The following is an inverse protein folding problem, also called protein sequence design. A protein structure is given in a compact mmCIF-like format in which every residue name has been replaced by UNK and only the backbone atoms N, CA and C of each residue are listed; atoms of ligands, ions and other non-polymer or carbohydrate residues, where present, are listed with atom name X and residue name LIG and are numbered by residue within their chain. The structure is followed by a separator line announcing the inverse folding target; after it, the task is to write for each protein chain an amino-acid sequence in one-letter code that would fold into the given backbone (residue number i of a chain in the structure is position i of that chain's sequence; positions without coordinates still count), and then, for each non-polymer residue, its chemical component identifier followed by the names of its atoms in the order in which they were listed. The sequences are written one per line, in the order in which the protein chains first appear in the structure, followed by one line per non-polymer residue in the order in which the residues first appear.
data_IF_287210730350
#
_entry.id   IF_287210730350
#
_cell.length_a   1.000
_cell.length_b   1.000
_cell.length_c   1.000
_cell.angle_alpha   90.00
_cell.angle_beta   90.00
_cell.angle_gamma   90.00
#
_symmetry.space_group_name_H-M   'P 1'
#
loop_
_entity.id
_entity.type
_entity.pdbx_description
1 polymer ?
#
# COMPACT_ATOMS: atom_id res chain seq x y z
N UNK A 1 18.52 -63.23 26.26
CA UNK A 1 17.95 -62.11 26.15
C UNK A 1 19.47 -61.45 24.96
N UNK A 2 18.99 -61.41 23.61
CA UNK A 2 20.18 -60.64 22.73
C UNK A 2 20.25 -58.97 22.54
N UNK A 3 20.79 -58.45 23.27
CA UNK A 3 20.32 -56.69 23.63
C UNK A 3 20.38 -56.25 22.35
N UNK A 4 21.85 -56.12 21.67
CA UNK A 4 21.92 -55.46 20.43
C UNK A 4 22.45 -56.47 18.61
N UNK A 5 20.63 -56.84 18.05
CA UNK A 5 21.66 -57.24 16.89
C UNK A 5 20.98 -56.74 16.00
N UNK A 6 21.41 -56.89 14.65
CA UNK A 6 20.81 -56.77 13.28
C UNK A 6 20.72 -57.98 12.48
N UNK A 7 19.41 -58.38 12.13
CA UNK A 7 18.83 -59.18 11.61
C UNK A 7 18.45 -58.58 9.82
N UNK A 8 18.73 -59.20 8.73
CA UNK A 8 18.30 -58.91 7.85
C UNK A 8 17.50 -59.97 6.95
N UNK A 9 16.54 -59.39 5.95
CA UNK A 9 15.24 -60.72 5.42
C UNK A 9 14.26 -59.96 4.64
N UNK A 10 13.53 -60.05 4.02
CA UNK A 10 12.65 -59.78 3.67
C UNK A 10 11.18 -59.71 4.47
N UNK A 11 10.74 -58.45 3.96
CA UNK A 11 9.29 -57.78 5.02
C UNK A 11 8.21 -58.67 4.40
N UNK A 12 7.57 -59.30 5.34
CA UNK A 12 6.53 -60.04 5.11
C UNK A 12 5.35 -60.19 5.81
N UNK A 13 4.27 -59.52 5.89
CA UNK A 13 2.86 -59.49 6.50
C UNK A 13 2.40 -57.84 7.17
N UNK A 14 3.61 -56.95 6.53
CA UNK A 14 3.72 -55.52 7.46
C UNK A 14 2.39 -54.92 7.25
N UNK A 15 1.91 -54.52 8.67
CA UNK A 15 0.76 -54.05 9.18
C UNK A 15 0.85 -52.68 10.03
N UNK A 16 0.09 -51.56 9.24
CA UNK A 16 0.62 -50.42 10.62
C UNK A 16 -0.91 -50.25 10.97
N UNK A 17 -0.48 -50.72 13.02
CA UNK A 17 -1.73 -50.34 13.37
C UNK A 17 -1.97 -49.19 13.54
N UNK A 18 -3.44 -48.80 14.23
CA UNK A 18 -3.84 -47.80 14.67
C UNK A 18 -2.80 -46.67 15.88
N UNK A 19 -2.73 -47.79 16.88
CA UNK A 19 -1.81 -47.27 17.93
C UNK A 19 -0.68 -46.60 17.80
N UNK A 20 -0.13 -46.49 16.04
CA UNK A 20 1.18 -46.35 15.70
C UNK A 20 2.16 -47.53 16.06
N UNK A 21 2.21 -48.61 16.38
CA UNK A 21 2.97 -50.02 16.08
C UNK A 21 2.64 -50.23 15.05
N UNK A 22 4.22 -50.83 14.05
CA UNK A 22 4.50 -51.08 12.83
C UNK A 22 4.97 -53.19 13.20
N UNK A 23 3.99 -53.95 13.13
CA UNK A 23 4.16 -55.55 12.91
C UNK A 23 4.01 -56.10 11.50
N UNK A 24 5.16 -56.63 11.46
CA UNK A 24 5.57 -57.17 10.28
C UNK A 24 6.86 -58.62 10.79
N UNK A 25 6.88 -59.43 9.22
CA UNK A 25 7.85 -60.51 9.85
C UNK A 25 8.84 -60.55 8.46
N UNK A 26 10.19 -60.89 9.17
CA UNK A 26 11.21 -61.10 8.60
C UNK A 26 10.98 -62.70 8.08
N UNK A 27 10.92 -62.33 6.77
CA UNK A 27 11.93 -63.87 6.25
C UNK A 27 13.15 -63.92 5.27
N UNK A 28 13.57 -64.67 5.38
CA UNK A 28 14.81 -65.39 4.46
C UNK A 28 14.57 -66.94 4.02
N UNK A 29 15.24 -67.45 3.32
CA UNK A 29 15.29 -68.76 2.50
C UNK A 29 15.03 -70.08 3.17
N UNK A 30 14.72 -69.71 5.07
CA UNK A 30 14.93 -70.77 6.18
C UNK A 30 13.98 -70.73 7.12
N UNK A 31 13.85 -69.41 7.45
CA UNK A 31 12.67 -68.85 8.17
C UNK A 31 11.87 -67.91 8.44
N UNK A 32 11.26 -67.48 9.59
CA UNK A 32 10.33 -66.17 9.57
C UNK A 32 10.42 -65.88 11.15
N UNK A 33 10.73 -64.20 11.27
CA UNK A 33 11.35 -64.02 12.71
C UNK A 33 10.01 -62.60 12.78
N UNK A 34 8.91 -62.32 13.23
CA UNK A 34 8.05 -61.62 14.05
C UNK A 34 8.96 -60.59 14.32
N UNK A 35 8.67 -59.39 14.05
CA UNK A 35 8.80 -57.99 14.16
C UNK A 35 7.96 -56.95 15.07
N UNK A 36 8.55 -56.42 15.80
CA UNK A 36 7.35 -55.35 15.80
C UNK A 36 8.61 -54.29 16.42
N UNK A 37 8.11 -52.79 16.03
CA UNK A 37 8.42 -51.57 16.19
C UNK A 37 7.41 -50.89 16.69
N UNK A 38 7.65 -50.24 17.65
CA UNK A 38 7.00 -49.24 18.92
C UNK A 38 6.95 -48.17 18.66
N UNK A 39 5.76 -47.12 18.22
CA UNK A 39 5.14 -46.07 18.18
C UNK A 39 6.21 -45.10 18.78
N UNK A 40 6.84 -45.32 19.98
CA UNK A 40 8.10 -44.03 20.20
C UNK A 40 9.56 -44.61 19.59
N UNK A 41 9.71 -45.93 18.97
CA UNK A 41 10.54 -45.98 18.21
C UNK A 41 10.92 -45.72 16.75
N UNK A 42 9.87 -45.35 16.19
CA UNK A 42 9.04 -44.50 14.66
C UNK A 42 10.36 -43.57 14.27
N UNK A 43 10.89 -43.28 14.66
CA UNK A 43 12.28 -42.30 14.24
C UNK A 43 13.30 -42.97 13.65
N UNK A 44 13.26 -44.19 14.24
CA UNK A 44 14.34 -45.12 13.19
C UNK A 44 13.70 -46.08 11.91
N UNK A 45 13.07 -45.43 11.66
CA UNK A 45 12.11 -45.99 10.32
C UNK A 45 11.86 -44.53 9.31
N UNK A 46 13.16 -44.46 8.09
CA UNK A 46 12.63 -42.75 7.48
C UNK A 46 12.23 -43.26 6.07
N UNK A 47 11.61 -44.53 5.92
CA UNK A 47 10.77 -44.96 4.76
C UNK A 47 9.23 -45.73 5.02
N UNK A 48 8.38 -45.39 4.32
CA UNK A 48 7.06 -46.50 4.49
C UNK A 48 7.41 -48.02 3.51
N UNK A 49 7.80 -49.00 4.61
CA UNK A 49 8.21 -50.37 4.36
C UNK A 49 6.76 -51.16 4.04
N UNK A 50 7.00 -51.65 2.86
CA UNK A 50 6.07 -52.80 2.31
C UNK A 50 6.27 -54.33 1.98
N UNK A 51 5.53 -55.10 2.07
CA UNK A 51 5.79 -56.34 1.47
C UNK A 51 6.74 -56.57 0.67
N UNK A 52 7.85 -57.63 0.62
CA UNK A 52 8.79 -57.85 -0.16
C UNK A 52 10.15 -57.03 -0.16
N UNK A 53 10.00 -55.92 0.71
CA UNK A 53 11.39 -54.86 0.75
C UNK A 53 12.35 -55.99 1.58
N UNK A 54 13.43 -55.75 1.38
CA UNK A 54 14.91 -56.70 2.40
C UNK A 54 14.93 -55.53 2.81
N UNK A 55 15.25 -55.85 4.07
CA UNK A 55 15.62 -54.82 5.37
C UNK A 55 16.89 -55.41 6.25
N UNK A 56 17.63 -54.60 6.60
CA UNK A 56 17.89 -54.97 7.99
C UNK A 56 17.36 -53.99 9.05
N UNK A 57 16.91 -54.92 10.12
CA UNK A 57 16.62 -54.55 11.13
C UNK A 57 17.20 -54.41 12.71
N UNK A 58 17.78 -53.29 13.22
CA UNK A 58 18.36 -53.49 14.49
C UNK A 58 17.73 -53.30 15.48
N UNK A 59 17.61 -53.99 16.66
CA UNK A 59 17.15 -54.30 17.98
C UNK A 59 17.42 -55.01 18.69
N UNK A 60 16.90 -55.51 19.46
CA UNK A 60 16.97 -56.97 20.50
C UNK A 60 15.74 -57.97 20.04
N UNK A 61 16.02 -59.36 20.62
CA UNK A 61 15.28 -60.18 20.23
C UNK A 61 15.16 -60.40 21.89
N UNK A 62 13.70 -61.08 21.86
CA UNK A 62 12.99 -61.32 23.53
C UNK A 62 12.22 -62.55 23.24
N UNK A 63 11.63 -63.47 24.53
CA UNK A 63 10.50 -64.20 23.87
C UNK A 63 9.57 -63.51 24.37
N UNK A 64 8.20 -63.60 23.67
CA UNK A 64 6.85 -62.87 24.08
C UNK A 64 6.27 -64.13 24.71
N UNK A 65 5.87 -63.89 26.19
CA UNK A 65 5.79 -64.54 26.97
C UNK A 65 4.24 -65.16 26.92
N UNK A 66 3.33 -64.78 25.76
CA UNK A 66 2.09 -64.80 26.02
C UNK A 66 2.03 -66.06 24.79
N UNK A 67 2.97 -66.10 23.98
CA UNK A 67 3.12 -67.73 23.26
C UNK A 67 3.81 -67.99 22.57
N UNK A 68 5.08 -67.77 23.30
CA UNK A 68 6.85 -68.51 23.67
C UNK A 68 7.42 -68.41 22.52
N UNK A 69 6.84 -67.61 21.84
CA UNK A 69 7.70 -67.35 20.31
C UNK A 69 8.80 -66.10 20.77
N UNK A 70 9.88 -65.96 19.86
CA UNK A 70 10.84 -65.36 19.54
C UNK A 70 10.51 -64.09 18.60
N UNK A 71 10.17 -63.07 19.01
CA UNK A 71 9.94 -61.82 18.71
C UNK A 71 10.92 -60.33 18.59
N UNK A 72 11.68 -59.93 17.57
CA UNK A 72 12.39 -58.87 17.19
C UNK A 72 11.79 -57.62 17.37
N UNK A 73 12.73 -57.00 18.59
CA UNK A 73 11.90 -55.17 19.05
C UNK A 73 12.40 -54.13 18.28
N UNK A 74 12.17 -53.99 17.00
CA UNK A 74 12.64 -53.16 16.04
C UNK A 74 13.12 -51.78 16.71
N UNK A 75 14.11 -50.93 16.53
CA UNK A 75 15.29 -49.92 17.13
C UNK A 75 14.79 -49.27 16.12
N UNK A 76 15.24 -49.70 14.68
CA UNK A 76 16.13 -48.95 13.72
C UNK A 76 15.83 -50.26 12.28
N UNK A 77 15.39 -49.50 11.11
CA UNK A 77 15.23 -50.34 10.34
C UNK A 77 15.59 -49.81 8.90
N UNK A 78 16.61 -50.18 7.95
CA UNK A 78 16.95 -49.72 7.09
C UNK A 78 16.66 -50.68 6.08
N UNK A 79 16.98 -50.19 4.36
CA UNK A 79 16.76 -50.96 3.55
C UNK A 79 18.06 -51.83 3.30
N UNK A 80 18.18 -53.03 3.34
CA UNK A 80 19.20 -53.76 2.48
C UNK A 80 20.21 -53.24 1.28
N UNK A 81 21.68 -52.89 1.18
CA UNK A 81 22.17 -52.54 0.24
C UNK A 81 22.49 -51.07 0.65
N UNK A 82 21.07 -50.12 1.53
CA UNK A 82 21.36 -48.44 1.08
C UNK A 82 22.82 -48.67 2.16
N UNK A 83 23.76 -48.97 3.15
CA UNK A 83 24.88 -48.64 3.36
C UNK A 83 25.73 -48.57 2.48
N UNK A 84 26.12 -49.81 1.74
CA UNK A 84 26.96 -50.06 0.41
C UNK A 84 26.80 -49.08 -0.19
N UNK A 85 25.68 -48.92 -0.99
CA UNK A 85 25.53 -47.40 -1.99
C UNK A 85 25.80 -46.38 -1.31
N UNK A 86 25.58 -45.89 0.23
CA UNK A 86 26.13 -44.54 0.69
C UNK A 86 27.85 -44.69 0.81
N UNK A 87 28.16 -45.41 1.27
CA UNK A 87 29.81 -45.45 1.52
C UNK A 87 30.08 -45.61 -0.23
N UNK A 88 30.31 -46.15 -1.43
CA UNK A 88 29.96 -46.23 -2.76
C UNK A 88 29.75 -44.36 -3.12
N UNK A 89 28.86 -43.79 -2.54
CA UNK A 89 28.58 -42.35 -2.94
C UNK A 89 29.92 -41.35 -2.45
N UNK A 90 29.89 -42.06 -1.09
CA UNK A 90 31.22 -41.13 -0.16
C UNK A 90 32.53 -41.08 -1.07
N UNK A 91 32.97 -42.10 -0.92
CA UNK A 91 34.30 -42.63 -2.02
C UNK A 91 34.22 -41.74 -3.11
N UNK A 92 33.49 -42.18 -4.01
CA UNK A 92 32.77 -41.59 -5.55
C UNK A 92 33.23 -39.75 -5.31
N UNK A 93 32.05 -39.44 -3.90
CA UNK A 93 32.37 -37.81 -4.05
C UNK A 93 33.67 -37.26 -3.75
N UNK A 94 34.41 -38.31 -2.52
CA UNK A 94 35.61 -37.65 -2.45
C UNK A 94 36.71 -37.42 -3.41
N UNK A 95 36.65 -38.66 -4.63
CA UNK A 95 37.32 -38.70 -5.80
C UNK A 95 37.08 -37.55 -6.63
N UNK A 96 35.85 -37.06 -7.06
CA UNK A 96 35.59 -35.84 -7.66
C UNK A 96 36.21 -34.92 -7.08
N UNK A 97 36.12 -34.92 -6.25
CA UNK A 97 36.27 -33.69 -5.28
C UNK A 97 37.65 -33.51 -5.51
N UNK A 98 38.65 -34.38 -5.05
CA UNK A 98 39.82 -34.35 -4.91
C UNK A 98 40.46 -33.92 -6.91
N UNK A 99 39.55 -34.24 -7.53
CA UNK A 99 39.78 -34.25 -9.42
C UNK A 99 39.13 -32.73 -9.53
N UNK A 100 38.95 -32.25 -8.61
CA UNK A 100 38.15 -30.41 -8.60
C UNK A 100 37.02 -30.40 -9.47
N UNK A 101 36.12 -31.38 -9.59
CA UNK A 101 35.20 -31.10 -10.79
C UNK A 101 34.19 -30.29 -9.65
N UNK A 102 33.98 -29.86 -8.43
CA UNK A 102 32.85 -29.45 -7.71
C UNK A 102 33.40 -27.88 -7.34
N UNK A 103 34.50 -27.42 -8.15
CA UNK A 103 35.24 -25.96 -7.57
C UNK A 103 34.62 -25.04 -8.29
N UNK A 104 33.62 -23.69 -8.29
CA UNK A 104 32.89 -22.88 -8.87
C UNK A 104 33.53 -22.60 -9.78
N UNK A 105 34.81 -22.34 -9.67
CA UNK A 105 35.78 -21.64 -10.95
C UNK A 105 35.55 -22.92 -12.44
N UNK A 106 34.71 -23.51 -12.31
CA UNK A 106 34.04 -24.54 -13.12
C UNK A 106 33.08 -24.48 -13.82
N UNK A 107 31.90 -23.58 -12.96
CA UNK A 107 30.56 -23.90 -13.12
C UNK A 107 30.03 -22.16 -13.89
N UNK A 108 29.33 -22.30 -14.95
CA UNK A 108 29.50 -22.25 -16.00
C UNK A 108 28.26 -21.07 -15.65
N UNK A 109 27.93 -20.03 -15.40
CA UNK A 109 27.07 -18.91 -15.36
C UNK A 109 25.82 -18.98 -16.21
N UNK A 110 24.40 -19.28 -15.56
CA UNK A 110 23.12 -19.45 -16.07
C UNK A 110 22.78 -18.30 -16.80
N UNK A 111 22.42 -18.20 -18.29
CA UNK A 111 21.98 -16.98 -19.00
C UNK A 111 20.98 -16.64 -18.61
N UNK A 112 20.90 -14.93 -18.30
CA UNK A 112 19.55 -14.24 -17.93
C UNK A 112 18.39 -14.17 -18.95
N UNK A 113 18.95 -14.56 -20.26
CA UNK A 113 17.91 -14.59 -21.30
C UNK A 113 17.81 -15.58 -22.34
N UNK A 114 17.16 -17.03 -22.18
CA UNK A 114 17.17 -17.68 -22.59
C UNK A 114 15.92 -17.94 -24.12
N UNK A 115 16.22 -18.77 -24.69
CA UNK A 115 15.38 -18.75 -25.96
C UNK A 115 15.19 -21.00 -25.97
N UNK A 116 15.96 -21.59 -25.64
CA UNK A 116 15.71 -22.81 -25.64
C UNK A 116 16.12 -23.32 -24.52
N UNK A 117 15.21 -24.20 -23.56
CA UNK A 117 15.49 -24.80 -22.48
C UNK A 117 15.55 -26.52 -23.00
N UNK A 118 16.39 -27.21 -22.93
CA UNK A 118 16.43 -28.54 -22.94
C UNK A 118 16.69 -29.26 -22.04
N UNK A 119 15.37 -30.10 -21.79
CA UNK A 119 14.94 -31.00 -20.39
C UNK A 119 14.93 -32.34 -20.39
N UNK A 120 16.29 -33.06 -19.51
CA UNK A 120 16.71 -34.11 -19.28
C UNK A 120 15.51 -35.50 -18.23
N UNK A 121 14.47 -35.74 -18.55
CA UNK A 121 13.53 -35.97 -17.65
C UNK A 121 12.54 -37.24 -18.52
N UNK A 122 11.59 -37.63 -18.11
CA UNK A 122 11.04 -38.92 -18.43
C UNK A 122 9.57 -38.05 -18.80
N UNK A 123 9.46 -38.60 -20.17
CA UNK A 123 8.46 -38.24 -21.24
C UNK A 123 6.91 -38.10 -20.45
N UNK A 124 6.83 -38.81 -19.70
CA UNK A 124 5.71 -38.90 -18.34
C UNK A 124 5.55 -38.66 -16.94
N UNK A 125 5.13 -37.61 -16.70
CA UNK A 125 5.87 -37.12 -15.06
C UNK A 125 5.22 -35.67 -14.82
N UNK A 126 5.37 -35.55 -13.81
CA UNK A 126 4.47 -34.22 -13.14
C UNK A 126 6.24 -33.04 -13.24
N UNK A 127 7.44 -33.73 -13.23
CA UNK A 127 8.51 -33.10 -13.63
C UNK A 127 8.63 -31.99 -14.51
N UNK A 128 8.12 -32.91 -16.14
CA UNK A 128 7.86 -32.00 -17.12
C UNK A 128 7.10 -31.09 -17.38
N UNK A 129 5.89 -31.26 -16.40
CA UNK A 129 4.45 -30.33 -16.58
C UNK A 129 4.71 -29.66 -15.75
N UNK A 130 5.11 -29.64 -14.41
CA UNK A 130 5.58 -28.68 -13.84
C UNK A 130 6.97 -27.65 -14.29
N UNK A 131 7.93 -28.03 -15.32
CA UNK A 131 8.60 -27.27 -15.68
C UNK A 131 8.06 -25.94 -16.68
N UNK A 132 7.35 -27.13 -17.73
CA UNK A 132 5.87 -26.54 -18.73
C UNK A 132 5.08 -25.23 -18.00
N UNK A 133 4.55 -25.39 -17.32
CA UNK A 133 3.84 -24.76 -16.06
C UNK A 133 4.23 -23.44 -15.98
N UNK A 134 5.34 -23.60 -15.58
CA UNK A 134 6.60 -22.67 -14.82
C UNK A 134 6.97 -21.50 -16.00
N UNK A 135 7.56 -22.60 -16.89
CA UNK A 135 7.94 -21.68 -18.21
C UNK A 135 6.96 -20.53 -19.15
N UNK A 136 5.92 -21.74 -19.17
CA UNK A 136 4.16 -20.61 -19.78
C UNK A 136 3.94 -19.50 -18.83
N UNK A 137 4.11 -20.11 -17.68
CA UNK A 137 3.62 -18.59 -16.53
C UNK A 137 4.87 -17.09 -17.02
N UNK A 138 6.09 -17.60 -17.16
CA UNK A 138 7.13 -16.24 -17.06
C UNK A 138 7.50 -16.35 -18.10
N UNK A 139 7.76 -17.02 -19.47
CA UNK A 139 8.03 -16.48 -20.41
C UNK A 139 7.38 -17.67 -21.30
N UNK A 140 6.49 -17.39 -22.16
CA UNK A 140 5.46 -18.68 -23.20
C UNK A 140 6.49 -18.01 -24.20
N UNK A 141 7.50 -17.46 -24.65
CA UNK A 141 8.52 -17.65 -26.22
C UNK A 141 9.53 -18.44 -25.72
N UNK A 142 9.85 -18.97 -24.60
CA UNK A 142 10.92 -20.08 -24.41
C UNK A 142 10.45 -21.33 -25.03
N UNK A 143 11.08 -21.82 -26.18
CA UNK A 143 10.74 -23.10 -26.80
C UNK A 143 11.63 -24.49 -25.59
N UNK A 144 11.22 -25.16 -25.40
CA UNK A 144 11.05 -26.49 -24.24
C UNK A 144 11.54 -27.33 -25.40
N UNK A 145 12.75 -27.89 -25.01
CA UNK A 145 13.59 -29.53 -26.23
C UNK A 145 13.65 -30.57 -25.07
N UNK A 146 12.75 -31.42 -25.08
CA UNK A 146 12.67 -32.48 -24.17
C UNK A 146 13.38 -33.80 -24.78
N UNK A 147 14.31 -33.92 -24.18
CA UNK A 147 15.31 -35.19 -24.18
C UNK A 147 14.54 -36.58 -23.35
N UNK A 148 13.70 -37.74 -24.02
CA UNK A 148 12.83 -38.62 -22.96
C UNK A 148 13.67 -39.66 -22.43
N UNK A 149 14.52 -39.24 -21.63
CA UNK A 149 15.22 -40.17 -20.65
C UNK A 149 14.99 -41.25 -19.85
N UNK A 150 15.16 -42.34 -19.96
CA UNK A 150 15.26 -42.96 -17.93
C UNK A 150 15.81 -42.33 -17.36
N UNK A 151 14.88 -42.42 -16.22
CA UNK A 151 15.54 -41.72 -15.22
C UNK A 151 15.41 -42.51 -13.85
N UNK A 152 14.91 -44.15 -13.78
CA UNK A 152 15.25 -44.57 -13.08
C UNK A 152 15.47 -46.48 -13.83
N UNK A 153 16.42 -47.14 -12.85
CA UNK A 153 16.79 -48.29 -13.32
C UNK A 153 18.04 -48.20 -14.32
N UNK A 154 18.23 -49.68 -14.31
CA UNK A 154 19.85 -49.96 -14.59
C UNK A 154 20.66 -49.29 -15.82
N UNK A 155 19.23 -49.12 -16.71
CA UNK A 155 20.27 -47.98 -17.87
C UNK A 155 19.87 -46.83 -18.09
N UNK A 156 19.44 -46.00 -16.60
CA UNK A 156 18.70 -44.94 -16.37
C UNK A 156 19.99 -43.65 -16.58
N UNK A 157 21.80 -43.99 -16.07
CA UNK A 157 22.66 -43.71 -16.43
C UNK A 157 23.08 -42.98 -18.05
N UNK A 158 23.14 -43.77 -18.39
CA UNK A 158 23.41 -44.17 -20.25
C UNK A 158 22.81 -43.39 -20.64
N UNK A 159 21.33 -43.76 -20.05
CA UNK A 159 20.35 -42.37 -20.66
C UNK A 159 20.34 -41.11 -20.90
N UNK A 160 20.62 -40.97 -19.14
CA UNK A 160 20.64 -39.41 -18.89
C UNK A 160 22.16 -38.62 -19.62
N UNK A 161 23.12 -39.51 -19.97
CA UNK A 161 24.09 -39.15 -20.52
C UNK A 161 24.17 -38.44 -21.90
N UNK A 162 23.27 -39.98 -22.61
CA UNK A 162 22.96 -39.57 -24.10
C UNK A 162 22.05 -38.18 -24.34
N UNK A 163 21.13 -37.75 -23.36
CA UNK A 163 20.38 -37.16 -23.25
C UNK A 163 21.01 -35.75 -23.15
N UNK A 164 22.05 -35.48 -22.17
CA UNK A 164 22.69 -34.12 -22.48
C UNK A 164 23.47 -33.73 -23.32
N UNK A 165 24.27 -34.83 -23.95
CA UNK A 165 24.99 -35.06 -24.95
C UNK A 165 24.59 -33.97 -26.11
N UNK A 166 23.41 -35.14 -26.53
CA UNK A 166 22.02 -34.64 -27.64
C UNK A 166 21.61 -33.06 -27.17
N UNK A 167 21.54 -32.41 -26.25
CA UNK A 167 20.83 -31.13 -26.05
C UNK A 167 21.82 -30.57 -26.16
N UNK A 168 23.56 -31.17 -25.77
CA UNK A 168 24.31 -30.28 -26.01
C UNK A 168 24.83 -30.00 -27.41
N UNK A 169 24.94 -31.22 -28.36
CA UNK A 169 25.07 -30.37 -29.97
C UNK A 169 24.18 -29.95 -30.06
N UNK A 170 22.77 -30.08 -30.20
CA UNK A 170 21.30 -29.46 -30.07
C UNK A 170 21.64 -27.50 -30.30
N UNK A 171 23.09 -27.23 -29.19
CA UNK A 171 23.05 -26.14 -28.68
C UNK A 171 21.98 -25.72 -27.95
N UNK A 172 21.00 -26.08 -26.96
CA UNK A 172 20.40 -25.01 -26.24
C UNK A 172 21.12 -24.10 -25.18
N UNK A 173 20.53 -23.19 -24.50
CA UNK A 173 20.53 -22.20 -23.56
C UNK A 173 20.97 -22.54 -22.52
N UNK A 174 20.15 -23.46 -21.74
CA UNK A 174 20.55 -24.34 -20.52
C UNK A 174 19.71 -25.66 -20.93
N UNK A 175 20.08 -26.57 -19.88
CA UNK A 175 19.90 -28.01 -19.47
C UNK A 175 19.50 -27.96 -18.39
N UNK A 176 18.31 -28.61 -18.08
CA UNK A 176 17.30 -28.91 -16.60
C UNK A 176 17.68 -30.79 -16.67
N UNK A 177 18.56 -30.76 -15.84
CA UNK A 177 18.41 -32.50 -15.69
C UNK A 177 17.59 -32.93 -14.14
N UNK A 178 16.71 -33.58 -14.41
CA UNK A 178 15.80 -33.85 -13.22
C UNK A 178 14.89 -34.87 -13.16
N UNK A 179 14.32 -35.04 -12.11
CA UNK A 179 13.35 -36.16 -11.40
C UNK A 179 12.39 -36.10 -10.59
N UNK A 180 11.47 -36.19 -10.74
CA UNK A 180 10.73 -36.50 -9.37
C UNK A 180 11.12 -37.15 -8.22
N UNK A 181 10.21 -37.25 -7.01
CA UNK A 181 10.65 -37.63 -5.66
C UNK A 181 10.91 -38.85 -5.95
N UNK A 182 11.73 -39.65 -4.52
CA UNK A 182 12.02 -41.28 -4.72
C UNK A 182 12.86 -41.78 -4.04
N UNK A 183 12.72 -42.95 -3.79
CA UNK A 183 14.01 -43.42 -2.78
C UNK A 183 15.86 -43.18 -3.53
N UNK A 184 16.33 -43.11 -2.72
CA UNK A 184 17.89 -42.99 -2.49
C UNK A 184 18.41 -44.19 -3.82
N UNK A 185 17.55 -45.39 -3.90
CA UNK A 185 17.80 -46.62 -5.11
C UNK A 185 17.77 -45.93 -6.42
N UNK A 186 15.99 -45.25 -6.21
CA UNK A 186 15.96 -44.66 -7.84
C UNK A 186 16.73 -43.19 -8.00
N UNK A 187 17.61 -42.35 -7.13
CA UNK A 187 18.06 -41.50 -7.41
C UNK A 187 19.49 -41.96 -7.83
N UNK A 188 20.12 -43.50 -7.89
CA UNK A 188 21.20 -43.86 -7.62
C UNK A 188 21.65 -43.33 -9.04
N UNK A 189 21.06 -43.39 -10.16
CA UNK A 189 21.74 -42.94 -11.66
C UNK A 189 22.48 -41.80 -11.74
N UNK A 190 22.05 -40.97 -10.74
CA UNK A 190 22.81 -39.38 -10.64
C UNK A 190 23.88 -39.29 -10.05
N UNK A 191 24.00 -40.51 -9.21
CA UNK A 191 25.04 -40.63 -8.08
C UNK A 191 26.18 -41.56 -9.10
N UNK A 192 26.41 -41.77 -10.50
CA UNK A 192 27.47 -42.50 -11.49
C UNK A 192 28.07 -41.80 -11.92
N UNK A 193 29.44 -41.88 -12.10
CA UNK A 193 30.62 -41.79 -12.63
C UNK A 193 30.31 -40.66 -14.17
N UNK A 194 29.73 -41.84 -14.87
CA UNK A 194 29.41 -40.92 -16.16
C UNK A 194 28.25 -40.12 -16.32
N UNK A 195 27.27 -39.88 -15.23
CA UNK A 195 27.03 -38.94 -15.66
C UNK A 195 27.78 -37.62 -14.96
N UNK A 196 28.11 -37.59 -14.09
CA UNK A 196 28.81 -36.40 -13.15
C UNK A 196 30.21 -36.36 -14.19
N UNK A 197 30.22 -36.94 -15.07
CA UNK A 197 31.87 -36.59 -16.46
C UNK A 197 30.50 -35.81 -17.34
N UNK A 198 29.56 -36.33 -17.85
CA UNK A 198 28.77 -35.91 -19.17
C UNK A 198 28.58 -34.13 -18.45
N UNK A 199 28.18 -34.60 -17.39
CA UNK A 199 27.85 -32.52 -16.87
C UNK A 199 29.02 -31.94 -16.69
N UNK A 200 30.31 -32.67 -16.16
CA UNK A 200 31.34 -31.70 -16.24
C UNK A 200 31.95 -31.13 -17.82
N UNK A 201 31.84 -31.72 -18.57
CA UNK A 201 32.22 -31.79 -19.78
C UNK A 201 31.54 -31.27 -20.86
N UNK A 202 29.91 -31.17 -20.74
CA UNK A 202 29.08 -30.28 -21.03
C UNK A 202 29.24 -28.61 -21.37
N UNK A 203 29.26 -28.13 -22.76
CA UNK A 203 29.56 -26.97 -22.81
C UNK A 203 28.22 -25.97 -22.68
N UNK A 204 26.99 -26.21 -22.59
CA UNK A 204 26.10 -25.71 -22.18
C UNK A 204 25.33 -25.69 -20.78
N UNK A 205 24.95 -24.86 -20.06
CA UNK A 205 25.34 -24.39 -18.22
C UNK A 205 24.23 -25.58 -18.08
N UNK A 206 24.16 -26.33 -17.00
CA UNK A 206 23.46 -27.61 -16.51
C UNK A 206 23.23 -27.13 -15.39
N UNK A 207 21.52 -27.16 -15.23
CA UNK A 207 20.44 -26.83 -13.65
C UNK A 207 20.25 -28.37 -13.70
N UNK A 208 20.51 -28.90 -12.45
CA UNK A 208 20.53 -30.55 -11.63
C UNK A 208 19.25 -30.16 -10.72
N UNK A 209 18.05 -30.93 -10.98
CA UNK A 209 16.65 -30.96 -10.41
C UNK A 209 16.40 -32.30 -10.34
N UNK A 210 17.32 -32.64 -9.17
CA UNK A 210 17.25 -34.44 -8.88
C UNK A 210 17.17 -34.25 -7.33
N UNK A 211 17.44 -33.32 -6.16
CA UNK A 211 17.25 -34.34 -4.74
C UNK A 211 16.64 -33.13 -4.38
N UNK A 212 15.64 -33.28 -3.00
CA UNK A 212 15.16 -32.03 -2.18
C UNK A 212 16.55 -32.19 -1.39
N UNK A 213 15.61 -30.73 -0.68
CA UNK A 213 16.62 -30.38 0.48
C UNK A 213 17.88 -31.36 0.80
N UNK A 214 17.15 -32.65 1.38
CA UNK A 214 17.77 -33.18 1.69
C UNK A 214 18.52 -34.47 1.57
N UNK A 215 18.42 -34.41 0.27
CA UNK A 215 19.08 -35.68 -0.87
C UNK A 215 19.86 -35.79 -2.12
N UNK A 216 21.29 -34.72 -1.35
CA UNK A 216 21.55 -34.20 -2.35
C UNK A 216 22.55 -35.29 -3.21
N UNK A 217 22.44 -35.48 -4.50
CA UNK A 217 23.22 -36.28 -5.56
C UNK A 217 24.28 -35.62 -6.05
N UNK A 218 25.37 -36.55 -6.72
CA UNK A 218 26.77 -36.33 -7.20
C UNK A 218 26.37 -35.21 -8.55
N UNK A 219 25.55 -35.32 -9.41
CA UNK A 219 25.10 -34.79 -10.51
C UNK A 219 24.82 -33.29 -9.70
N UNK A 220 24.05 -33.01 -8.27
CA UNK A 220 24.15 -31.98 -7.88
C UNK A 220 25.20 -31.10 -7.74
N UNK A 221 26.38 -31.76 -7.41
CA UNK A 221 27.54 -31.35 -6.72
C UNK A 221 28.12 -30.57 -8.05
N UNK A 222 28.18 -31.45 -9.11
CA UNK A 222 28.75 -31.35 -10.38
C UNK A 222 28.32 -30.00 -11.22
N UNK A 223 26.79 -30.10 -10.95
CA UNK A 223 26.14 -29.00 -12.02
C UNK A 223 26.22 -27.87 -12.00
N UNK A 224 26.12 -27.28 -12.78
CA UNK A 224 26.12 -25.53 -12.93
C UNK A 224 25.16 -24.45 -11.70
N UNK A 225 24.38 -25.36 -11.46
CA UNK A 225 23.10 -24.96 -10.20
C UNK A 225 22.48 -25.81 -9.85
N UNK A 226 22.31 -25.87 -8.25
CA UNK A 226 21.25 -26.62 -7.92
C UNK A 226 20.35 -26.29 -7.67
N UNK A 227 19.21 -27.02 -7.87
CA UNK A 227 17.40 -26.25 -7.65
C UNK A 227 17.19 -27.39 -7.01
N UNK A 228 16.35 -27.62 -5.61
CA UNK A 228 15.76 -28.15 -4.45
C UNK A 228 14.15 -29.31 -5.67
N UNK A 229 13.88 -28.36 -6.82
CA UNK A 229 12.64 -29.12 -7.19
C UNK A 229 12.91 -28.53 -9.41
N UNK A 230 12.11 -29.43 -9.76
CA UNK A 230 11.97 -29.24 -11.01
C UNK A 230 11.57 -27.85 -11.87
N UNK A 231 10.28 -27.15 -10.79
CA UNK A 231 9.61 -26.00 -10.64
C UNK A 231 10.94 -24.82 -9.93
N UNK A 232 11.22 -25.33 -9.40
CA UNK A 232 12.56 -24.11 -9.74
C UNK A 232 13.87 -23.98 -10.13
N UNK A 233 14.34 -25.21 -10.98
CA UNK A 233 15.04 -25.07 -11.58
C UNK A 233 14.45 -24.43 -12.87
N UNK A 234 13.31 -24.92 -13.45
CA UNK A 234 12.40 -23.81 -14.41
C UNK A 234 12.13 -22.07 -13.92
N UNK A 235 12.23 -21.95 -12.55
CA UNK A 235 12.12 -20.76 -12.05
C UNK A 235 13.38 -19.76 -12.45
N UNK A 236 14.38 -20.13 -12.20
CA UNK A 236 15.93 -19.99 -11.88
C UNK A 236 16.74 -19.98 -13.86
N UNK A 237 16.27 -20.74 -14.54
CA UNK A 237 16.46 -20.86 -16.08
C UNK A 237 15.42 -20.05 -16.68
N UNK A 238 14.49 -19.76 -16.33
CA UNK A 238 13.68 -19.10 -17.32
C UNK A 238 13.40 -17.51 -16.90
N UNK A 239 14.01 -16.27 -17.47
CA UNK A 239 13.18 -15.05 -17.20
C UNK A 239 12.00 -14.35 -17.30
N UNK A 240 11.87 -13.99 -16.15
CA UNK A 240 10.46 -13.45 -15.89
C UNK A 240 9.73 -11.82 -17.16
N UNK A 241 9.32 -12.99 -18.04
CA UNK A 241 9.22 -11.85 -19.22
C UNK A 241 7.62 -11.08 -18.58
N UNK A 242 6.80 -11.86 -18.13
CA UNK A 242 5.54 -11.23 -17.78
C UNK A 242 5.80 -10.44 -16.64
N UNK A 243 6.23 -10.45 -15.76
CA UNK A 243 6.86 -9.49 -14.55
C UNK A 243 7.48 -8.14 -15.17
N UNK A 244 8.41 -8.46 -16.12
CA UNK A 244 8.96 -7.79 -16.99
C UNK A 244 7.76 -6.45 -17.67
N UNK A 245 7.32 -7.06 -18.15
CA UNK A 245 5.66 -6.19 -19.15
C UNK A 245 4.96 -5.18 -18.05
N UNK A 246 4.73 -6.21 -17.07
CA UNK A 246 4.13 -5.23 -15.99
C UNK A 246 4.94 -4.05 -15.23
N UNK A 247 6.17 -4.39 -15.08
CA UNK A 247 7.35 -2.72 -14.77
C UNK A 247 7.08 -2.00 -15.67
N UNK A 248 7.28 -2.63 -17.30
CA UNK A 248 7.33 -2.03 -18.47
C UNK A 248 6.02 -0.94 -18.77
N UNK A 249 4.78 -1.19 -18.66
CA UNK A 249 3.47 -0.81 -18.42
C UNK A 249 2.94 0.22 -17.22
N UNK A 250 3.91 -0.03 -15.87
CA UNK A 250 3.93 1.07 -14.69
C UNK A 250 4.89 2.28 -15.02
N UNK A 251 6.02 1.94 -15.87
CA UNK A 251 6.87 2.90 -16.10
C UNK A 251 6.35 3.83 -17.25
N UNK A 252 5.67 3.38 -18.63
CA UNK A 252 4.65 4.09 -19.37
C UNK A 252 3.58 4.98 -18.58
N UNK A 253 2.83 4.12 -18.21
CA UNK A 253 2.08 4.73 -16.94
C UNK A 253 1.83 6.02 -16.36
N UNK A 254 3.17 5.54 -15.59
CA UNK A 254 3.92 7.36 -14.54
C UNK A 254 4.46 8.16 -15.58
N UNK A 255 5.18 7.78 -16.65
CA UNK A 255 5.56 8.93 -17.70
C UNK A 255 4.15 9.82 -18.43
N UNK A 256 2.96 8.87 -19.10
CA UNK A 256 2.10 9.63 -19.11
C UNK A 256 1.20 10.55 -17.77
N UNK A 257 0.95 9.89 -16.88
CA UNK A 257 0.87 10.95 -15.70
C UNK A 257 1.28 11.82 -15.48
N UNK A 258 2.51 11.84 -15.52
CA UNK A 258 3.92 12.95 -15.37
C UNK A 258 3.73 14.00 -16.91
N UNK A 259 3.47 13.56 -18.00
CA UNK A 259 3.45 14.36 -19.14
C UNK A 259 1.84 15.10 -18.91
N UNK A 260 0.91 14.71 -18.56
CA UNK A 260 -0.73 15.47 -18.14
C UNK A 260 0.05 16.31 -17.52
N UNK A 261 0.33 15.97 -16.27
CA UNK A 261 0.20 17.22 -14.87
C UNK A 261 0.65 17.91 -15.42
N UNK A 262 2.22 17.92 -16.12
CA UNK A 262 3.09 18.95 -16.55
C UNK A 262 2.65 19.99 -17.89
N UNK A 263 1.83 19.32 -18.62
CA UNK A 263 1.13 19.75 -19.49
C UNK A 263 -0.05 20.74 -18.86
N UNK A 264 -0.90 20.48 -17.91
CA UNK A 264 -1.97 20.81 -16.92
C UNK A 264 -1.16 22.31 -16.56
N UNK A 265 0.08 22.03 -15.75
CA UNK A 265 0.37 22.70 -14.94
C UNK A 265 1.10 24.05 -16.12
N UNK A 266 1.11 23.55 -17.17
CA UNK A 266 2.27 24.49 -18.39
C UNK A 266 0.66 25.76 -18.71
N UNK A 267 -0.24 24.88 -19.07
CA UNK A 267 -1.33 25.62 -19.39
C UNK A 267 -2.09 26.49 -18.41
N UNK A 268 -2.36 25.88 -17.10
CA UNK A 268 -2.50 27.24 -15.98
C UNK A 268 -1.44 28.62 -15.78
N UNK A 269 -0.65 28.15 -15.72
CA UNK A 269 0.76 28.88 -15.83
C UNK A 269 0.84 30.15 -17.09
N UNK A 270 0.33 29.53 -18.33
CA UNK A 270 -0.27 29.97 -19.50
C UNK A 270 -1.58 30.86 -19.54
N UNK A 271 -2.47 31.09 -18.62
CA UNK A 271 -3.47 31.18 -18.51
C UNK A 271 -3.51 32.45 -17.74
N UNK A 272 -2.69 32.19 -16.40
CA UNK A 272 -2.22 33.09 -15.81
C UNK A 272 -1.75 34.49 -16.24
N UNK A 273 -0.75 34.07 -16.56
CA UNK A 273 -0.08 34.85 -17.41
C UNK A 273 -1.01 36.12 -18.54
N UNK A 274 -1.67 35.11 -19.50
CA UNK A 274 -2.56 35.94 -20.15
C UNK A 274 -3.56 36.57 -19.55
N UNK A 275 -3.79 36.21 -18.61
CA UNK A 275 -5.42 37.21 -17.85
C UNK A 275 -4.71 37.80 -17.01
N UNK A 276 -3.28 38.39 -16.37
CA UNK A 276 -2.39 39.10 -15.88
C UNK A 276 -2.00 40.33 -17.06
N UNK A 277 -1.79 39.62 -18.18
CA UNK A 277 -1.53 40.62 -19.51
C UNK A 277 -2.78 41.43 -19.97
N UNK A 278 -3.77 40.76 -19.83
CA UNK A 278 -5.10 41.32 -20.21
C UNK A 278 -5.63 42.33 -18.90
N UNK A 279 -5.48 42.00 -17.84
CA UNK A 279 -5.56 42.92 -16.54
C UNK A 279 -4.34 44.18 -16.77
N UNK A 280 -3.34 44.07 -17.04
CA UNK A 280 -2.04 45.44 -17.26
C UNK A 280 -2.56 45.78 -18.69
N UNK A 281 -3.41 45.43 -19.78
CA UNK A 281 -3.72 46.22 -20.65
C UNK A 281 -4.14 47.00 -20.99
N UNK A 282 -3.62 48.66 -21.33
CA UNK A 282 -3.61 49.76 -21.51
C UNK A 282 -5.04 50.11 -21.49
N UNK A 283 -5.65 49.24 -22.35
CA UNK A 283 -7.11 49.58 -22.41
C UNK A 283 -8.33 49.10 -21.14
N UNK A 284 -7.86 47.57 -20.20
CA UNK A 284 -8.42 47.21 -19.69
C UNK A 284 -8.30 48.65 -18.25
N UNK A 285 -7.04 49.51 -17.80
CA UNK A 285 -6.22 50.57 -17.45
C UNK A 285 -6.91 51.40 -17.15
N UNK A 286 -6.97 52.00 -18.84
CA UNK A 286 -7.92 53.68 -19.09
C UNK A 286 -9.29 52.70 -18.67
N UNK A 287 -10.22 51.75 -18.91
CA UNK A 287 -11.46 51.50 -18.48
C UNK A 287 -11.29 51.25 -16.70
N UNK A 288 -10.83 50.97 -16.27
CA UNK A 288 -10.43 51.33 -14.58
C UNK A 288 -10.40 52.66 -14.82
N UNK A 289 -9.78 53.47 -15.00
CA UNK A 289 -9.60 54.74 -14.64
C UNK A 289 -10.61 55.50 -14.92
N UNK A 290 -11.48 55.37 -15.87
CA UNK A 290 -12.64 56.07 -16.52
C UNK A 290 -14.02 55.48 -15.24
N UNK A 291 -13.91 53.93 -14.93
CA UNK A 291 -15.11 53.59 -14.16
C UNK A 291 -14.93 54.41 -12.77
N UNK A 292 -13.60 54.29 -12.25
CA UNK A 292 -12.68 55.46 -10.81
C UNK A 292 -13.48 56.90 -10.54
N UNK A 293 -13.41 57.69 -11.77
CA UNK A 293 -13.98 58.64 -12.48
C UNK A 293 -15.29 58.95 -12.01
N UNK A 294 -16.15 57.85 -13.17
CA UNK A 294 -16.96 58.27 -12.93
C UNK A 294 -17.94 58.01 -11.52
N UNK A 295 -17.30 57.30 -10.94
CA UNK A 295 -18.29 56.58 -9.52
C UNK A 295 -17.88 57.85 -8.26
N UNK A 296 -16.50 58.69 -8.37
CA UNK A 296 -15.81 60.25 -7.77
C UNK A 296 -16.87 60.80 -8.06
N UNK A 297 -17.21 61.24 -9.28
CA UNK A 297 -18.24 62.09 -9.48
C UNK A 297 -19.67 61.89 -9.53
N UNK A 298 -20.32 60.83 -9.31
CA UNK A 298 -21.51 60.28 -8.41
C UNK A 298 -21.38 60.62 -7.29
N UNK A 299 -19.67 60.61 -6.60
CA UNK A 299 -19.70 60.27 -4.87
C UNK A 299 -19.74 61.79 -4.29
N UNK A 300 -19.28 62.95 -5.63
CA UNK A 300 -19.13 64.26 -5.11
C UNK A 300 -19.74 64.85 -5.72
N UNK A 301 -21.12 64.56 -6.79
CA UNK A 301 -22.25 64.93 -6.56
C UNK A 301 -23.43 64.82 -5.31
N UNK A 302 -23.30 63.90 -4.90
CA UNK A 302 -24.32 63.19 -4.11
C UNK A 302 -23.96 64.23 -2.29
N UNK A 303 -22.82 64.21 -2.11
CA UNK A 303 -21.92 65.02 -1.61
C UNK A 303 -22.20 66.50 -1.52
N UNK A 304 -22.28 66.81 -2.29
CA UNK A 304 -22.64 68.28 -2.34
C UNK A 304 -23.81 68.73 -2.82
N UNK A 305 -25.04 67.50 -3.22
CA UNK A 305 -26.34 67.63 -2.51
C UNK A 305 -27.12 67.37 -1.42
N UNK A 306 -26.09 66.66 -0.68
CA UNK A 306 -26.49 66.87 0.73
C UNK A 306 -25.90 67.63 1.84
N UNK A 307 -24.70 68.17 1.34
CA UNK A 307 -24.35 69.54 1.97
C UNK A 307 -25.28 70.58 1.66
N UNK A 308 -25.69 70.83 0.56
CA UNK A 308 -26.63 71.92 -0.27
C UNK A 308 -28.14 71.78 0.84
N UNK A 309 -28.22 70.61 0.66
CA UNK A 309 -29.55 70.41 1.35
C UNK A 309 -29.01 70.46 2.72
N UNK A 310 -28.46 70.38 3.71
CA UNK A 310 -28.36 70.78 4.93
C UNK A 310 -28.06 71.50 4.98
N UNK A 311 -27.56 72.57 4.51
CA UNK A 311 -26.80 74.60 4.47
C UNK A 311 -28.64 74.47 4.27
N UNK A 312 -29.57 74.43 3.43
CA UNK A 312 -30.95 74.65 3.21
C UNK A 312 -31.76 74.67 4.75
N UNK A 313 -31.82 73.55 4.97
CA UNK A 313 -32.62 73.27 6.43
C UNK A 313 -31.56 74.34 7.32
N UNK A 314 -30.45 74.15 7.81
CA UNK A 314 -30.14 75.51 8.78
C UNK A 314 -30.12 76.43 8.60
N UNK A 315 -30.87 76.72 6.80
CA UNK A 315 -31.11 78.28 6.77
C UNK A 315 -32.85 78.71 7.04
N UNK A 316 -33.23 77.56 7.13
CA UNK A 316 -34.75 77.40 7.56
C UNK A 316 -34.95 77.45 8.97
N UNK A 317 -34.10 76.76 9.47
CA UNK A 317 -34.11 76.75 10.33
C UNK A 317 -33.90 78.13 11.61
N UNK A 318 -32.67 78.96 11.03
CA UNK A 318 -32.57 79.97 11.47
C UNK A 318 -33.77 81.31 10.73
N UNK A 319 -34.20 81.11 10.09
CA UNK A 319 -35.21 82.19 9.44
C UNK A 319 -36.64 81.67 10.57
N UNK A 320 -36.96 80.55 10.90
CA UNK A 320 -38.02 80.22 12.06
C UNK A 320 -37.87 80.83 13.03
N UNK A 321 -36.32 80.49 13.76
CA UNK A 321 -36.05 81.36 15.10
C UNK A 321 -36.29 82.58 14.97
N UNK A 322 -35.61 83.08 13.95
CA UNK A 322 -35.55 84.81 13.87
C UNK A 322 -37.32 84.97 13.93
N UNK A 323 -38.04 84.39 12.73
CA UNK A 323 -39.59 84.68 12.82
C UNK A 323 -39.85 84.38 14.66
N UNK A 324 -39.83 83.29 15.47
CA UNK A 324 -40.28 83.43 16.39
C UNK A 324 -39.63 84.03 17.71
N UNK A 325 -38.87 85.01 17.40
CA UNK A 325 -38.11 86.17 18.32
C UNK A 325 -39.09 87.18 18.28
N UNK A 326 -39.55 87.28 16.38
CA UNK A 326 -40.28 88.59 16.27
C UNK A 326 -41.36 89.15 17.12
N UNK A 327 -40.83 90.17 17.85
CA UNK A 327 -41.90 90.94 18.34
C UNK A 327 -43.23 90.82 18.09
N UNK A 328 -43.23 91.37 16.83
CA UNK A 328 -44.39 91.60 15.98
C UNK A 328 -45.55 89.99 15.60
N UNK A 329 -44.68 88.76 15.29
CA UNK A 329 -45.37 87.84 15.51
C UNK A 329 -46.28 87.31 16.95
N UNK A 330 -45.65 87.74 17.50
CA UNK A 330 -45.82 87.33 18.93
C UNK A 330 -46.90 88.05 19.30
N UNK A 331 -47.50 89.40 18.72
CA UNK A 331 -48.21 89.88 18.48
C UNK A 331 -49.59 89.71 17.58
N UNK A 332 -49.12 89.19 16.61
CA UNK A 332 -49.99 88.38 15.74
C UNK A 332 -50.65 87.04 16.09
N UNK A 333 -50.03 86.60 17.27
CA UNK A 333 -50.64 85.03 18.00
C UNK A 333 -51.34 85.62 18.79
N UNK A 334 -51.58 86.55 19.51
CA UNK A 334 -52.43 87.36 20.43
C UNK A 334 -52.68 87.45 21.58
N UNK A 335 -50.54 87.07 21.78
CA UNK A 335 -49.89 87.82 23.05
C UNK A 335 -49.65 89.11 22.95
N UNK A 336 -50.14 90.31 23.70
CA UNK A 336 -49.79 91.43 24.17
C UNK A 336 -48.34 91.76 25.14
N UNK A 337 -47.95 92.67 25.08
CA UNK A 337 -47.30 93.23 25.94
C UNK A 337 -47.47 93.84 26.79
N UNK A 338 -47.50 94.25 28.21
CA UNK A 338 -47.62 95.37 28.97
C UNK A 338 -46.94 96.16 29.52
N UNK A 339 -47.05 97.82 29.55
CA UNK A 339 -46.63 98.99 30.14
C UNK A 339 -47.40 99.63 31.30
N UNK A 340 -46.92 100.06 32.13
CA UNK A 340 -47.12 101.21 32.97
C UNK A 340 -47.64 102.14 32.47
N UNK A 341 -48.24 103.41 32.91
CA UNK A 341 -48.23 104.63 32.16
C UNK A 341 -47.29 105.33 31.77
N UNK A 342 -46.35 104.96 32.03
CA UNK A 342 -45.21 105.94 32.23
C UNK A 342 -44.11 105.15 31.63
N UNK A 343 -44.47 104.45 30.54
CA UNK A 343 -43.94 103.35 29.65
C UNK A 343 -42.45 102.49 29.87
N UNK A 344 -43.12 102.07 31.41
CA UNK A 344 -41.86 100.85 31.81
C UNK A 344 -42.44 99.63 31.50
N UNK A 345 -42.09 98.51 30.82
CA UNK A 345 -42.65 97.49 30.65
C UNK A 345 -43.03 96.47 31.92
N UNK A 346 -43.73 96.23 31.84
CA UNK A 346 -44.83 94.97 32.95
C UNK A 346 -44.45 93.36 32.47
N UNK A 347 -43.60 93.06 33.49
CA UNK A 347 -43.01 91.56 33.25
C UNK A 347 -43.48 90.29 34.38
N UNK A 348 -43.47 90.68 35.39
CA UNK A 348 -44.28 90.69 36.83
C UNK A 348 -45.40 91.30 37.27
N UNK A 349 -45.81 90.46 38.09
CA UNK A 349 -47.57 90.48 39.22
C UNK A 349 -47.28 91.57 40.03
N UNK A 350 -45.48 91.86 40.41
CA UNK A 350 -45.23 92.67 41.58
C UNK A 350 -45.08 93.61 41.30
N UNK A 351 -44.97 93.78 39.72
CA UNK A 351 -45.03 95.39 39.32
C UNK A 351 -46.02 96.33 39.56
N UNK A 352 -47.44 95.69 39.75
CA UNK A 352 -48.49 96.30 39.43
C UNK A 352 -49.19 95.90 40.39
N UNK A 353 -50.18 96.98 41.10
CA UNK A 353 -51.02 97.72 41.87
C UNK A 353 -52.52 97.63 41.92
N UNK A 354 -53.27 96.62 41.75
CA UNK A 354 -54.64 97.14 42.45
C UNK A 354 -55.29 98.59 42.03
N UNK A 355 -55.71 98.59 41.06
CA UNK A 355 -56.58 99.65 40.69
C UNK A 355 -55.50 100.62 39.89
N UNK A 356 -53.88 100.46 39.34
CA UNK A 356 -53.63 100.70 38.49
C UNK A 356 -53.65 100.97 37.30
N UNK A 357 -53.40 101.87 36.36
CA UNK A 357 -53.85 102.14 34.61
C UNK A 357 -52.87 101.37 33.65
N UNK A 358 -52.62 100.10 33.02
CA UNK A 358 -51.72 99.72 31.92
C UNK A 358 -52.11 99.64 31.17
N UNK A 359 -51.35 99.70 29.93
CA UNK A 359 -51.55 99.84 28.35
C UNK A 359 -51.12 98.32 28.35
N UNK A 360 -51.64 97.56 27.22
CA UNK A 360 -51.36 96.21 27.12
C UNK A 360 -51.69 96.45 25.14
N UNK A 361 -50.47 96.44 24.72
CA UNK A 361 -49.79 96.72 23.11
C UNK A 361 -50.57 94.92 22.42
N UNK A 362 -51.39 95.13 21.62
CA UNK A 362 -51.41 94.24 20.54
C UNK A 362 -51.70 94.90 19.47
N UNK A 363 -51.86 93.70 17.81
CA UNK A 363 -51.42 93.78 16.49
C UNK A 363 -52.07 94.75 15.84
N UNK A 364 -53.09 95.43 16.78
CA UNK A 364 -53.69 96.74 15.79
C UNK A 364 -53.95 97.79 16.91
N UNK A 365 -53.49 97.82 17.65
CA UNK A 365 -53.59 98.81 18.82
C UNK A 365 -53.35 98.81 19.92
N UNK A 366 -53.84 99.82 20.80
CA UNK A 366 -53.59 99.72 22.81
C UNK A 366 -54.62 99.68 23.31
N UNK A 367 -54.80 98.65 24.39
CA UNK A 367 -55.60 98.93 25.13
C UNK A 367 -55.71 99.20 26.22
N UNK A 368 -56.18 99.81 27.11
CA UNK A 368 -56.32 100.50 28.43
C UNK A 368 -57.37 99.78 28.83
N UNK A 369 -56.57 99.27 30.19
CA UNK A 369 -57.03 98.17 31.47
C UNK A 369 -56.81 99.14 32.69
N UNK A 370 -57.42 98.84 33.88
CA UNK A 370 -57.03 98.56 35.02
C UNK A 370 -56.93 97.24 35.74
N UNK A 371 -55.61 97.15 36.48
CA UNK A 371 -55.78 96.05 37.49
C UNK A 371 -57.19 96.05 38.50
N UNK A 372 -57.62 94.79 38.32
CA UNK A 372 -59.02 94.60 39.26
C UNK A 372 -58.40 93.80 40.39
N UNK A 373 -57.84 92.64 40.22
CA UNK A 373 -56.92 91.78 41.01
C UNK A 373 -55.88 91.43 40.85
N UNK A 374 -54.48 91.08 41.61
CA UNK A 374 -53.31 90.50 41.36
C UNK A 374 -53.28 89.26 41.90
N UNK A 375 -52.87 88.11 41.26
CA UNK A 375 -52.75 86.41 41.84
C UNK A 375 -51.58 85.82 41.40
N UNK A 376 -50.67 85.70 42.40
CA UNK A 376 -49.52 84.58 41.92
C UNK A 376 -49.59 83.06 41.79
N UNK A 377 -49.27 83.04 40.57
CA UNK A 377 -49.23 81.70 39.90
C UNK A 377 -47.85 80.84 40.79
N UNK A 378 -48.17 79.79 41.53
CA UNK A 378 -47.06 79.08 41.94
C UNK A 378 -46.83 77.97 40.51
N UNK A 379 -47.10 77.87 39.63
CA UNK A 379 -47.03 77.09 38.97
C UNK A 379 -46.21 77.37 37.42
N UNK A 380 -45.93 78.36 37.16
CA UNK A 380 -45.60 78.88 36.31
C UNK A 380 -43.77 79.45 36.44
N UNK A 381 -43.38 79.28 37.77
CA UNK A 381 -41.57 78.85 38.30
C UNK A 381 -41.47 77.34 37.52
N UNK A 382 -42.04 76.40 37.56
CA UNK A 382 -41.67 75.06 37.35
C UNK A 382 -41.55 74.23 36.08
N UNK A 383 -42.05 75.42 35.01
CA UNK A 383 -41.59 75.24 33.46
C UNK A 383 -40.19 75.74 32.89
N UNK A 384 -39.57 76.89 33.64
CA UNK A 384 -38.28 77.62 32.91
C UNK A 384 -36.73 76.46 33.70
N UNK A 385 -37.07 75.57 34.35
CA UNK A 385 -35.49 74.73 34.67
C UNK A 385 -35.53 73.02 34.16
N UNK A 386 -36.60 73.24 32.67
CA UNK A 386 -36.21 71.92 32.04
C UNK A 386 -35.90 72.30 30.67
N UNK A 387 -34.86 73.20 30.60
CA UNK A 387 -34.01 72.89 28.97
C UNK A 387 -33.19 71.93 29.30
N UNK A 388 -33.37 70.68 28.19
CA UNK A 388 -32.27 69.64 27.74
C UNK A 388 -31.01 70.12 27.66
N UNK A 389 -29.60 70.09 28.11
CA UNK A 389 -28.53 70.37 27.37
C UNK A 389 -28.38 68.67 26.58
N UNK A 390 -28.01 69.25 25.33
CA UNK A 390 -27.73 68.18 24.36
C UNK A 390 -27.29 68.77 23.03
N UNK A 391 -26.22 69.38 22.98
CA UNK A 391 -25.03 69.22 21.75
C UNK A 391 -24.03 68.75 21.99
N UNK A 392 -24.12 67.13 21.53
CA UNK A 392 -22.61 67.01 20.63
C UNK A 392 -23.01 66.12 19.33
#
# INVERSE_FOLDING_TARGET
MLSRISVGGEVSNCKYHSSGHIYFSLKDGSGSLACVMFAGQRKGLAFAMKNGDRVVVTGSVDVYERDGKYQMYARKITLEGAGILYERFLALKEELEDMGMFAPEYKQPIPSFIKTLGVVTAPTGAVIQDIRNVTARRNPYVQIILYPARVQGEDAAESIVEGIEALDQLGVDVIIVGRGGGSMEDLWAFNEEIVARAIFNCSTPIISAVGHETDVTIADYVADLRAPTPSAAAELAVFDYRGWQEVLAGYVRRLELSMDSRLEMTRQRLTEKAARLAYLSPENQIREKRMYLLRAEEKLTEWMEKKLQMEKTRLYLYAERLRGVSPLEKLQQGLGYMEHEDGTRISSVNQVTVGERMKTYVKDGVIWSNVEKTEHSEEWNASRDKEPDNCE
#
